data_IF_871785762607
#
_entry.id   IF_871785762607
#
_cell.length_a   1.000
_cell.length_b   1.000
_cell.length_c   1.000
_cell.angle_alpha   90.00
_cell.angle_beta   90.00
_cell.angle_gamma   90.00
#
_symmetry.space_group_name_H-M   'P 1'
#
loop_
_entity.id
_entity.type
_entity.pdbx_description
1 polymer ?
#
# COMPACT_ATOMS: atom_id res chain seq x y z
N UNK A 1 26.41 36.52 52.87
CA UNK A 1 26.67 35.30 52.42
C UNK A 1 26.29 34.63 51.03
N UNK A 2 27.79 34.06 51.02
CA UNK A 2 28.29 33.46 49.35
C UNK A 2 27.84 32.09 49.38
N UNK A 3 26.86 31.79 48.97
CA UNK A 3 26.86 29.92 48.82
C UNK A 3 27.66 29.70 47.52
N UNK A 4 28.98 28.73 47.74
CA UNK A 4 29.38 27.64 47.16
C UNK A 4 28.55 26.66 46.13
N UNK A 5 28.31 26.58 45.22
CA UNK A 5 27.64 24.86 44.39
C UNK A 5 28.69 24.53 43.98
N UNK A 6 28.76 23.43 44.50
CA UNK A 6 29.77 22.46 43.73
C UNK A 6 28.96 21.52 43.07
N UNK A 7 29.65 21.60 41.83
CA UNK A 7 29.47 20.61 40.89
C UNK A 7 30.00 19.36 40.78
N UNK A 8 29.31 18.53 41.19
CA UNK A 8 29.87 16.98 40.72
C UNK A 8 29.52 16.37 39.21
N UNK A 9 30.95 16.55 38.99
CA UNK A 9 31.14 16.26 37.46
C UNK A 9 30.97 14.23 37.84
N UNK A 10 29.73 13.69 37.23
CA UNK A 10 29.60 12.09 37.21
C UNK A 10 30.27 12.26 35.83
N UNK A 11 31.31 11.21 36.01
CA UNK A 11 32.27 10.86 34.68
C UNK A 11 31.38 9.79 34.57
N UNK A 12 30.63 9.72 33.23
CA UNK A 12 29.74 8.87 32.79
C UNK A 12 31.03 7.54 31.43
N UNK A 13 31.82 6.73 31.62
CA UNK A 13 32.42 6.19 31.56
C UNK A 13 31.44 5.16 30.27
N UNK A 14 31.50 6.14 29.11
CA UNK A 14 31.00 5.58 27.81
C UNK A 14 31.84 4.26 27.40
N UNK A 15 31.19 3.06 27.68
CA UNK A 15 31.63 1.97 27.56
C UNK A 15 31.24 1.63 25.99
N UNK A 16 32.12 2.02 24.70
CA UNK A 16 31.57 1.84 23.61
C UNK A 16 32.09 0.06 23.28
N UNK A 17 30.35 -0.87 23.69
CA UNK A 17 30.61 -1.72 23.09
C UNK A 17 30.98 -1.85 21.26
N UNK A 18 32.00 -2.69 20.84
CA UNK A 18 32.27 -2.96 19.66
C UNK A 18 31.16 -3.60 18.71
N UNK A 19 30.20 -2.52 18.28
CA UNK A 19 29.52 -3.04 17.36
C UNK A 19 30.19 -3.88 16.06
N UNK A 20 30.89 -4.86 16.30
CA UNK A 20 30.57 -6.18 15.02
C UNK A 20 29.48 -6.20 14.25
N UNK A 21 29.97 -5.31 13.16
CA UNK A 21 29.35 -5.37 11.88
C UNK A 21 28.95 -6.79 11.73
N UNK A 22 28.07 -7.95 10.94
CA UNK A 22 28.64 -8.32 10.54
C UNK A 22 28.74 -9.15 9.29
N UNK A 23 29.16 -10.44 8.86
CA UNK A 23 30.57 -10.65 7.60
C UNK A 23 29.49 -10.55 6.63
N UNK A 24 28.73 -10.28 6.46
CA UNK A 24 28.01 -10.08 5.32
C UNK A 24 26.49 -9.49 5.34
N UNK A 25 26.47 -8.04 4.34
CA UNK A 25 24.85 -7.41 4.53
C UNK A 25 23.90 -7.49 3.06
N UNK A 26 22.66 -7.96 3.85
CA UNK A 26 21.91 -7.74 2.40
C UNK A 26 20.64 -6.93 2.32
N UNK A 27 20.02 -6.58 1.88
CA UNK A 27 18.92 -5.89 1.34
C UNK A 27 17.69 -6.12 0.79
N UNK A 28 16.46 -5.92 1.57
CA UNK A 28 15.14 -5.87 1.07
C UNK A 28 13.93 -5.22 1.61
N UNK A 29 13.08 -5.30 0.80
CA UNK A 29 11.81 -4.45 2.03
C UNK A 29 10.64 -5.55 2.46
N UNK A 30 9.83 -4.87 3.48
CA UNK A 30 9.43 -5.78 4.11
C UNK A 30 7.75 -6.23 3.63
N UNK A 31 7.62 -5.81 2.07
CA UNK A 31 6.36 -6.77 0.95
C UNK A 31 7.13 -7.77 0.69
N UNK A 32 8.21 -7.87 0.43
CA UNK A 32 9.34 -8.81 -0.44
C UNK A 32 10.19 -10.55 -0.02
N UNK A 33 10.19 -11.32 -1.31
CA UNK A 33 11.02 -12.08 -0.47
C UNK A 33 12.41 -11.64 -0.43
N UNK A 34 13.15 -11.50 0.35
CA UNK A 34 14.63 -11.32 0.69
C UNK A 34 15.40 -12.35 0.26
N UNK A 35 16.01 -12.84 -0.97
CA UNK A 35 16.92 -13.70 -1.45
C UNK A 35 18.07 -12.96 -0.53
N UNK A 36 19.02 -14.10 0.32
CA UNK A 36 19.94 -14.35 0.57
C UNK A 36 20.64 -15.25 -0.19
N UNK A 37 21.64 -14.87 -1.30
CA UNK A 37 22.41 -15.33 -2.06
C UNK A 37 23.92 -16.04 -1.32
N UNK A 38 24.07 -16.70 -0.52
CA UNK A 38 25.66 -17.21 -0.03
C UNK A 38 26.66 -17.15 -1.01
N UNK A 39 25.84 -17.90 -1.63
CA UNK A 39 27.09 -18.69 -3.06
C UNK A 39 27.59 -17.99 -3.90
N UNK A 40 26.78 -16.56 -4.15
CA UNK A 40 27.32 -15.66 -5.40
C UNK A 40 27.94 -14.74 -4.55
N UNK A 41 28.63 -14.64 -3.33
CA UNK A 41 29.52 -13.74 -2.51
C UNK A 41 30.84 -13.83 -2.82
N UNK A 42 31.66 -13.03 -3.58
CA UNK A 42 33.10 -12.66 -3.90
C UNK A 42 34.05 -13.63 -2.22
N UNK A 43 34.57 -14.05 -2.60
CA UNK A 43 35.20 -15.09 -1.95
C UNK A 43 35.29 -16.47 -1.21
N UNK A 44 33.85 -16.65 -1.72
CA UNK A 44 32.82 -17.81 -2.28
C UNK A 44 33.07 -19.01 -2.95
N UNK A 45 34.15 -19.72 -2.93
CA UNK A 45 34.54 -20.92 -4.07
C UNK A 45 33.77 -21.53 -4.77
N UNK A 46 33.80 -21.66 -5.90
CA UNK A 46 32.92 -22.79 -6.83
C UNK A 46 32.72 -24.28 -6.06
N UNK A 47 31.06 -24.62 -5.66
CA UNK A 47 31.00 -25.82 -4.84
C UNK A 47 31.32 -25.80 -3.57
N UNK A 48 31.33 -24.65 -3.29
CA UNK A 48 31.39 -24.12 -1.45
C UNK A 48 30.13 -24.92 -1.07
N UNK A 49 30.33 -25.58 0.35
CA UNK A 49 29.51 -26.23 1.02
C UNK A 49 28.66 -25.63 2.05
N UNK A 50 27.61 -25.73 2.40
CA UNK A 50 26.69 -24.51 3.49
C UNK A 50 25.86 -25.36 4.42
N UNK A 51 26.54 -25.40 6.03
CA UNK A 51 26.02 -25.92 7.28
C UNK A 51 25.43 -24.76 8.33
N UNK A 52 25.17 -25.63 9.25
CA UNK A 52 25.03 -24.69 10.28
C UNK A 52 24.29 -23.04 10.43
N UNK A 53 22.95 -23.51 9.57
CA UNK A 53 22.57 -22.14 9.56
C UNK A 53 21.64 -21.96 10.77
N UNK A 54 21.46 -20.96 11.19
CA UNK A 54 21.69 -20.30 12.38
C UNK A 54 20.09 -18.96 12.40
N UNK A 55 19.17 -19.33 13.02
CA UNK A 55 17.91 -18.20 12.43
C UNK A 55 17.28 -17.70 13.44
N UNK A 56 18.27 -18.14 14.54
CA UNK A 56 17.54 -16.97 15.93
C UNK A 56 17.66 -15.71 15.98
N UNK A 57 17.98 -14.84 15.24
CA UNK A 57 17.76 -13.53 14.90
C UNK A 57 16.70 -13.33 14.14
N UNK A 58 16.23 -14.06 13.64
CA UNK A 58 14.98 -13.94 11.91
C UNK A 58 13.54 -14.66 12.94
N UNK A 59 13.64 -15.00 14.19
CA UNK A 59 12.32 -15.41 15.03
C UNK A 59 11.29 -14.22 14.57
N UNK A 60 10.26 -15.11 14.38
CA UNK A 60 8.99 -14.48 14.43
C UNK A 60 8.36 -13.85 12.79
N UNK A 61 9.54 -13.79 12.09
CA UNK A 61 9.99 -14.47 10.44
C UNK A 61 10.04 -15.59 10.04
N UNK A 62 9.51 -15.31 8.24
CA UNK A 62 9.58 -16.64 7.75
C UNK A 62 10.97 -16.37 7.05
N UNK A 63 11.69 -18.14 7.12
CA UNK A 63 12.98 -18.03 6.52
C UNK A 63 12.48 -19.39 5.68
N UNK A 64 12.61 -19.79 4.23
CA UNK A 64 12.44 -20.61 3.76
C UNK A 64 13.80 -20.64 2.90
N UNK A 65 14.62 -22.10 2.54
CA UNK A 65 15.86 -22.06 2.17
C UNK A 65 15.36 -23.00 0.63
N UNK A 66 16.49 -22.68 -0.36
CA UNK A 66 16.29 -23.15 -1.71
C UNK A 66 16.15 -25.14 -1.62
N UNK A 67 15.56 -25.66 -0.73
CA UNK A 67 15.24 -27.11 -0.51
C UNK A 67 14.12 -27.25 -1.00
N UNK A 68 13.38 -26.38 -0.05
CA UNK A 68 12.04 -26.10 -0.32
C UNK A 68 11.76 -24.89 -1.71
N UNK A 69 11.88 -24.01 -1.71
CA UNK A 69 11.54 -22.82 -3.21
C UNK A 69 12.15 -23.25 -4.37
N UNK A 70 13.15 -24.10 -4.12
CA UNK A 70 13.95 -24.04 -6.31
C UNK A 70 13.99 -25.82 -6.05
N UNK A 71 13.87 -26.37 -5.28
CA UNK A 71 14.41 -28.10 -5.43
C UNK A 71 15.98 -28.39 -5.33
N UNK A 72 16.67 -27.14 -4.51
CA UNK A 72 17.92 -26.94 -4.76
C UNK A 72 18.82 -27.17 -3.11
N UNK A 73 19.54 -28.49 -3.33
CA UNK A 73 19.92 -29.04 -1.61
C UNK A 73 20.56 -27.10 -1.16
N UNK A 74 20.21 -26.74 0.49
CA UNK A 74 20.64 -25.65 1.16
C UNK A 74 22.08 -26.07 0.68
N UNK A 75 22.83 -27.37 1.25
CA UNK A 75 23.96 -27.79 1.69
C UNK A 75 24.98 -27.36 -0.11
N UNK A 76 24.71 -26.96 -0.71
CA UNK A 76 24.71 -27.06 -1.90
C UNK A 76 24.75 -25.43 -2.84
N UNK A 77 23.70 -24.74 -2.63
CA UNK A 77 22.79 -23.60 -3.36
C UNK A 77 23.64 -22.41 -2.62
N UNK A 78 23.96 -22.52 -0.92
CA UNK A 78 23.79 -21.50 0.18
C UNK A 78 22.40 -20.52 0.03
N UNK A 79 21.69 -20.59 -0.87
CA UNK A 79 20.67 -19.91 -0.90
C UNK A 79 19.12 -20.40 0.19
N UNK A 80 18.94 -19.01 0.81
CA UNK A 80 17.37 -19.19 1.38
C UNK A 80 16.90 -17.38 0.95
N UNK A 81 15.44 -17.34 1.74
CA UNK A 81 14.92 -16.11 1.19
C UNK A 81 14.69 -16.03 2.37
N UNK A 82 14.11 -14.47 3.15
CA UNK A 82 13.63 -14.07 4.75
C UNK A 82 12.13 -13.36 3.99
N UNK A 83 11.60 -13.76 4.57
CA UNK A 83 9.88 -12.82 4.29
C UNK A 83 9.45 -12.06 5.53
N UNK A 84 9.78 -10.66 5.62
CA UNK A 84 9.45 -9.93 7.07
C UNK A 84 7.97 -10.36 7.19
N UNK A 85 7.23 -10.49 8.87
CA UNK A 85 6.14 -10.45 8.86
C UNK A 85 5.80 -8.58 9.36
N UNK A 86 4.79 -8.69 8.32
CA UNK A 86 4.64 -7.54 8.66
C UNK A 86 3.16 -7.07 9.57
N UNK A 87 3.13 -7.92 10.65
CA UNK A 87 2.25 -7.96 11.69
C UNK A 87 3.67 -7.50 13.15
N UNK A 88 4.52 -7.61 12.80
CA UNK A 88 5.81 -7.12 14.02
C UNK A 88 6.32 -5.88 13.59
N UNK A 89 5.24 -4.90 13.18
CA UNK A 89 5.44 -3.21 13.10
C UNK A 89 5.48 -2.77 14.23
N UNK A 90 6.11 -3.26 15.33
CA UNK A 90 6.40 -2.35 16.50
C UNK A 90 7.39 -2.25 17.28
N UNK A 91 7.59 -1.13 17.74
CA UNK A 91 9.10 -0.47 18.35
C UNK A 91 9.68 -1.93 19.47
N UNK A 92 8.46 -2.27 20.15
CA UNK A 92 9.21 -3.90 21.10
C UNK A 92 8.97 -4.98 20.19
N UNK A 93 9.08 -4.76 18.64
CA UNK A 93 9.67 -6.40 18.06
C UNK A 93 10.34 -5.86 17.17
N UNK A 94 11.13 -4.86 17.49
CA UNK A 94 12.04 -4.40 16.81
C UNK A 94 12.25 -3.73 15.18
N UNK A 95 10.96 -3.14 15.66
CA UNK A 95 10.53 -2.21 14.25
C UNK A 95 11.18 -0.73 14.14
N UNK A 96 11.86 -0.34 13.46
CA UNK A 96 12.36 0.87 13.87
C UNK A 96 11.34 2.29 13.11
N UNK A 97 10.33 1.72 12.06
CA UNK A 97 9.33 3.08 11.79
C UNK A 97 7.54 2.22 12.04
N UNK A 98 7.29 2.02 12.68
CA UNK A 98 6.40 1.71 13.33
C UNK A 98 5.20 2.43 12.65
N UNK A 99 5.33 3.65 12.46
CA UNK A 99 4.12 4.64 11.21
C UNK A 99 3.84 3.87 9.85
N UNK A 100 4.88 3.29 9.57
CA UNK A 100 5.03 2.12 7.98
C UNK A 100 4.70 0.73 7.93
N UNK A 101 4.13 0.25 7.26
CA UNK A 101 3.55 -0.98 6.92
C UNK A 101 4.85 -2.13 6.52
N UNK A 102 4.70 -2.98 7.33
CA UNK A 102 5.58 -4.07 7.32
C UNK A 102 6.92 -3.88 8.23
N UNK A 103 7.56 -5.06 8.64
CA UNK A 103 8.89 -4.46 9.79
C UNK A 103 9.89 -3.88 8.92
N UNK A 104 10.51 -2.87 9.86
CA UNK A 104 11.60 -2.07 9.11
C UNK A 104 13.33 -2.67 10.20
N UNK A 105 14.09 -2.73 10.02
CA UNK A 105 15.00 -3.42 10.57
C UNK A 105 15.88 -3.80 10.72
N UNK A 106 16.99 -4.42 11.37
CA UNK A 106 18.10 -5.25 11.07
C UNK A 106 17.71 -6.88 11.33
N UNK A 107 17.54 -7.78 10.53
CA UNK A 107 17.31 -9.21 10.91
C UNK A 107 19.22 -10.03 10.56
N UNK A 108 19.18 -10.61 11.87
CA UNK A 108 20.51 -11.39 11.89
C UNK A 108 20.11 -13.00 11.71
N UNK A 109 21.59 -13.44 11.61
CA UNK A 109 21.59 -15.06 11.61
C UNK A 109 23.48 -15.44 11.01
N UNK A 110 23.66 -16.63 11.31
CA UNK A 110 24.48 -17.31 11.01
C UNK A 110 24.50 -18.06 9.86
N UNK A 111 26.07 -19.21 9.76
CA UNK A 111 25.88 -20.58 8.52
C UNK A 111 27.47 -20.61 8.90
N UNK A 112 27.75 -21.77 8.43
CA UNK A 112 28.72 -22.78 8.33
C UNK A 112 29.46 -22.61 6.54
N UNK A 113 29.97 -21.42 6.27
CA UNK A 113 30.74 -21.89 4.52
C UNK A 113 31.79 -22.81 4.34
N UNK A 114 31.75 -23.82 3.95
CA UNK A 114 33.06 -24.92 3.90
C UNK A 114 33.83 -25.55 5.70
N UNK A 115 33.01 -24.96 6.75
CA UNK A 115 33.33 -25.41 7.89
C UNK A 115 33.58 -23.85 8.89
N UNK A 116 33.96 -22.94 8.43
CA UNK A 116 34.16 -21.40 8.98
C UNK A 116 33.00 -20.68 9.17
N UNK A 117 32.76 -20.36 10.36
CA UNK A 117 31.42 -19.90 10.79
C UNK A 117 31.46 -17.69 10.22
N UNK A 118 30.34 -18.20 9.78
CA UNK A 118 30.22 -16.26 9.18
C UNK A 118 28.44 -15.86 9.87
N UNK A 119 28.79 -14.97 9.73
CA UNK A 119 27.61 -13.92 10.31
C UNK A 119 26.75 -13.50 9.01
N UNK A 120 25.77 -12.97 9.48
CA UNK A 120 25.15 -12.41 8.08
C UNK A 120 24.03 -11.39 8.77
N UNK A 121 23.79 -9.83 8.00
CA UNK A 121 22.59 -9.34 8.06
C UNK A 121 21.64 -8.53 7.23
N UNK A 122 20.02 -8.60 7.33
CA UNK A 122 19.63 -8.45 6.62
C UNK A 122 18.79 -6.77 6.67
N UNK A 123 19.10 -5.95 6.20
CA UNK A 123 18.25 -4.52 6.37
C UNK A 123 17.20 -4.78 5.56
N UNK A 124 16.07 -4.60 6.64
CA UNK A 124 14.57 -4.45 6.16
C UNK A 124 14.71 -2.66 5.69
N UNK A 125 13.97 -2.28 4.92
CA UNK A 125 13.58 -1.36 4.48
C UNK A 125 11.61 -1.54 4.16
N UNK A 126 11.25 -0.43 4.25
CA UNK A 126 9.71 -0.35 3.58
C UNK A 126 9.31 -0.26 2.62
N UNK A 127 8.12 -1.00 2.50
CA UNK A 127 7.19 -1.27 1.20
C UNK A 127 7.75 -2.82 0.40
N UNK A 128 7.81 -2.50 -1.14
CA UNK A 128 8.11 -3.50 -1.81
C UNK A 128 8.44 -3.39 -3.20
N UNK A 129 9.34 -4.68 -3.76
CA UNK A 129 9.36 -4.49 -5.28
C UNK A 129 8.67 -4.37 -6.34
N UNK A 130 8.71 -3.74 -7.25
CA UNK A 130 7.29 -3.92 -8.43
C UNK A 130 8.00 -4.17 -9.87
N UNK A 131 9.37 -4.27 -9.80
CA UNK A 131 10.16 -5.24 -10.85
C UNK A 131 11.62 -5.62 -10.67
N UNK A 132 11.97 -6.65 -11.23
CA UNK A 132 13.10 -7.12 -10.78
C UNK A 132 13.20 -8.38 -9.55
N UNK A 133 14.66 -7.93 -9.12
CA UNK A 133 14.54 -8.96 -8.13
C UNK A 133 13.84 -8.31 -7.01
N UNK A 134 13.08 -9.20 -5.84
CA UNK A 134 12.31 -9.49 -4.84
C UNK A 134 10.51 -8.64 -5.49
N UNK A 135 10.43 -8.50 -6.72
CA UNK A 135 9.14 -8.89 -7.68
C UNK A 135 8.20 -10.17 -7.34
N UNK A 136 6.86 -10.03 -7.36
CA UNK A 136 6.17 -11.21 -7.26
C UNK A 136 6.62 -11.64 -8.56
N UNK A 137 6.81 -12.75 -8.55
CA UNK A 137 7.05 -13.98 -10.16
C UNK A 137 5.74 -14.00 -10.08
N UNK A 138 5.69 -14.57 -11.55
CA UNK A 138 4.18 -15.54 -11.97
C UNK A 138 4.33 -16.65 -13.01
N UNK A 139 3.78 -17.96 -13.11
CA UNK A 139 3.41 -18.68 -14.09
C UNK A 139 2.53 -20.09 -14.05
N UNK A 140 1.28 -18.95 -13.94
CA UNK A 140 0.05 -19.15 -13.56
C UNK A 140 -0.48 -20.12 -12.36
N UNK A 141 0.16 -19.66 -11.40
CA UNK A 141 0.09 -20.22 -10.03
C UNK A 141 -1.83 -20.54 -9.75
N UNK A 142 -1.83 -21.64 -9.37
CA UNK A 142 -3.10 -21.99 -8.34
C UNK A 142 -3.32 -23.05 -7.72
N UNK A 143 -4.75 -23.16 -7.08
CA UNK A 143 -4.86 -24.75 -5.85
C UNK A 143 -4.84 -25.66 -7.20
N UNK A 144 -4.10 -26.87 -6.20
CA UNK A 144 -4.51 -27.76 -6.60
C UNK A 144 -3.38 -28.32 -8.02
N UNK A 145 -2.37 -26.99 -8.66
CA UNK A 145 -1.46 -26.92 -9.32
C UNK A 145 -0.10 -27.81 -9.16
N UNK A 146 -0.32 -29.00 -9.76
CA UNK A 146 1.30 -29.87 -9.15
C UNK A 146 2.47 -28.91 -9.97
N UNK A 147 2.24 -28.16 -10.78
CA UNK A 147 3.46 -27.18 -11.51
C UNK A 147 3.63 -26.21 -11.15
N UNK A 148 3.24 -25.69 -9.93
CA UNK A 148 2.98 -24.35 -9.15
C UNK A 148 4.75 -24.26 -8.73
N UNK A 149 4.97 -23.14 -9.27
CA UNK A 149 6.54 -22.80 -8.81
C UNK A 149 6.84 -22.30 -7.19
N UNK A 150 7.23 -23.07 -6.23
CA UNK A 150 7.18 -22.60 -4.89
C UNK A 150 7.90 -21.41 -4.35
N UNK A 151 8.89 -21.12 -5.04
CA UNK A 151 9.41 -19.41 -5.03
C UNK A 151 8.32 -18.47 -5.34
N UNK A 152 7.30 -18.79 -6.64
CA UNK A 152 6.62 -17.75 -7.05
C UNK A 152 5.53 -17.76 -6.18
N UNK A 153 4.94 -19.03 -5.69
CA UNK A 153 4.13 -18.83 -4.83
C UNK A 153 4.34 -18.21 -3.25
N UNK A 154 5.61 -18.63 -2.53
CA UNK A 154 6.05 -17.95 -1.21
C UNK A 154 5.95 -16.38 -1.64
N UNK A 155 6.39 -15.61 -2.45
CA UNK A 155 6.23 -14.57 -3.17
C UNK A 155 4.82 -13.64 -3.08
N UNK A 156 3.92 -14.36 -3.46
CA UNK A 156 2.77 -13.95 -4.09
C UNK A 156 2.02 -13.99 -2.57
N UNK A 157 2.28 -14.94 -1.58
CA UNK A 157 1.99 -15.10 -0.44
C UNK A 157 2.23 -13.69 0.63
N UNK A 158 3.29 -13.75 0.39
CA UNK A 158 3.64 -12.80 1.12
C UNK A 158 3.44 -11.10 0.80
N UNK A 159 2.93 -11.29 -0.77
CA UNK A 159 2.18 -9.44 -1.06
C UNK A 159 1.12 -10.01 -0.53
N UNK A 160 0.54 -10.80 -0.95
CA UNK A 160 -0.90 -10.89 -0.12
C UNK A 160 -1.17 -10.29 1.41
N UNK A 161 -0.52 -10.81 2.38
CA UNK A 161 0.18 -10.76 3.63
C UNK A 161 0.77 -9.44 4.05
N UNK A 162 1.06 -8.83 3.28
CA UNK A 162 1.42 -7.81 3.22
C UNK A 162 0.79 -6.25 2.65
N UNK A 163 0.28 -6.66 1.75
CA UNK A 163 -1.44 -6.41 1.80
C UNK A 163 -2.41 -6.08 2.42
N UNK A 164 -2.32 -7.23 3.29
CA UNK A 164 -3.32 -6.99 4.12
C UNK A 164 -4.78 -8.43 3.89
N UNK A 165 -3.80 -8.94 2.88
CA UNK A 165 -5.69 -10.13 2.31
C UNK A 165 -5.10 -11.21 3.62
N UNK A 166 -6.14 -11.93 4.10
CA UNK A 166 -6.45 -12.92 5.15
C UNK A 166 -6.97 -13.89 4.08
N UNK A 167 -7.44 -15.15 4.80
CA UNK A 167 -7.67 -16.62 3.85
C UNK A 167 -8.92 -16.13 4.39
N UNK A 168 -9.97 -16.94 3.79
CA UNK A 168 -11.49 -17.25 4.23
C UNK A 168 -11.39 -17.27 6.20
N UNK A 169 -12.10 -16.58 6.78
CA UNK A 169 -12.31 -17.14 8.47
C UNK A 169 -10.88 -15.77 9.28
N UNK A 170 -10.82 -15.04 8.25
CA UNK A 170 -9.64 -13.70 8.84
C UNK A 170 -8.16 -14.61 9.29
N UNK A 171 -7.88 -15.98 9.29
CA UNK A 171 -6.31 -16.09 9.35
C UNK A 171 -5.41 -15.79 8.41
N UNK A 172 -4.03 -15.29 8.62
CA UNK A 172 -2.96 -14.53 8.04
C UNK A 172 -2.96 -16.05 7.02
N UNK A 173 -2.32 -15.11 5.82
CA UNK A 173 -1.93 -16.66 4.66
C UNK A 173 -0.62 -16.76 5.29
N UNK A 174 0.06 -18.04 5.29
CA UNK A 174 1.21 -19.08 5.88
C UNK A 174 2.15 -18.13 4.11
N UNK A 175 3.25 -18.02 4.59
CA UNK A 175 4.30 -18.40 3.54
C UNK A 175 5.32 -19.46 3.69
N UNK A 176 4.72 -20.19 2.61
CA UNK A 176 5.27 -21.82 2.86
C UNK A 176 5.66 -22.57 1.57
N UNK A 177 5.10 -21.32 0.40
CA UNK A 177 5.45 -22.08 -1.15
C UNK A 177 4.57 -23.33 -1.67
N UNK A 178 3.50 -23.24 -0.83
CA UNK A 178 2.12 -24.02 -1.14
C UNK A 178 0.88 -23.31 -1.94
N UNK A 179 0.51 -23.45 -2.51
CA UNK A 179 -0.78 -22.86 -3.25
C UNK A 179 -1.71 -23.80 -2.52
N UNK A 180 -2.05 -23.13 -1.06
CA UNK A 180 -3.19 -24.09 -0.71
C UNK A 180 -4.71 -23.45 -0.96
N UNK A 181 -5.76 -23.52 0.07
CA UNK A 181 -7.40 -22.89 -0.07
C UNK A 181 -7.16 -21.27 0.81
N UNK A 182 -5.81 -21.33 1.99
CA UNK A 182 -5.76 -20.07 2.46
C UNK A 182 -5.37 -19.44 1.65
N UNK A 183 -3.91 -19.37 0.52
CA UNK A 183 -3.68 -18.47 -0.57
C UNK A 183 -4.47 -18.42 -1.31
N UNK A 184 -5.35 -19.12 -2.05
CA UNK A 184 -6.28 -19.10 -2.70
C UNK A 184 -7.92 -18.13 -2.14
N UNK A 185 -8.20 -18.17 -1.26
CA UNK A 185 -9.12 -17.66 -0.93
C UNK A 185 -8.74 -16.12 -0.47
N UNK A 186 -7.08 -15.74 0.14
CA UNK A 186 -6.99 -14.81 0.15
C UNK A 186 -6.81 -13.70 -1.10
N UNK A 187 -5.86 -14.98 -2.34
CA UNK A 187 -5.91 -14.09 -3.95
C UNK A 187 -7.41 -13.63 -4.15
N UNK A 188 -8.33 -14.61 -3.95
CA UNK A 188 -9.53 -14.48 -4.72
C UNK A 188 -10.18 -12.84 -4.17
N UNK A 189 -10.14 -12.99 -3.07
CA UNK A 189 -10.32 -11.27 -2.66
C UNK A 189 -9.86 -10.08 -2.61
N UNK A 190 -8.30 -10.61 -3.17
CA UNK A 190 -8.04 -9.76 -3.95
C UNK A 190 -7.96 -9.44 -5.94
N UNK A 191 -8.58 -10.23 -6.14
CA UNK A 191 -8.92 -10.34 -7.41
C UNK A 191 -10.17 -10.03 -8.35
N UNK A 192 -11.02 -9.85 -6.55
CA UNK A 192 -12.46 -9.52 -6.44
C UNK A 192 -12.11 -7.60 -6.57
N UNK A 193 -11.46 -7.64 -5.72
CA UNK A 193 -10.99 -6.24 -5.55
C UNK A 193 -10.58 -5.61 -6.62
N UNK A 194 -9.53 -5.92 -7.64
CA UNK A 194 -9.17 -5.27 -8.64
C UNK A 194 -9.79 -5.50 -9.95
N UNK A 195 -11.25 -6.24 -9.96
CA UNK A 195 -12.05 -6.46 -10.81
C UNK A 195 -12.46 -5.45 -10.91
N UNK A 196 -13.30 -5.32 -9.21
CA UNK A 196 -14.11 -4.16 -8.94
C UNK A 196 -14.87 -3.31 -9.88
N UNK A 197 -15.96 -4.92 -10.16
CA UNK A 197 -17.13 -4.80 -11.27
C UNK A 197 -18.43 -4.92 -10.49
N UNK A 198 -19.49 -4.34 -10.67
CA UNK A 198 -21.00 -4.42 -10.07
C UNK A 198 -21.01 -6.01 -10.11
N UNK A 199 -21.49 -6.48 -8.30
CA UNK A 199 -21.85 -7.35 -7.60
C UNK A 199 -20.91 -8.35 -7.98
N UNK A 200 -19.40 -7.81 -7.55
CA UNK A 200 -18.02 -8.56 -7.74
C UNK A 200 -18.33 -8.96 -6.61
N UNK A 201 -17.86 -10.94 -6.36
CA UNK A 201 -17.68 -11.39 -5.19
C UNK A 201 -16.30 -12.60 -5.41
N UNK A 202 -15.68 -13.16 -4.77
CA UNK A 202 -14.69 -14.12 -4.96
C UNK A 202 -15.01 -15.32 -6.41
N UNK A 203 -16.58 -15.25 -6.61
CA UNK A 203 -17.10 -16.05 -7.42
C UNK A 203 -16.84 -15.75 -8.95
N UNK A 204 -16.58 -14.66 -9.09
CA UNK A 204 -16.47 -14.18 -10.22
C UNK A 204 -14.63 -13.79 -10.43
N UNK A 205 -13.94 -14.49 -9.58
CA UNK A 205 -12.48 -14.45 -9.87
C UNK A 205 -12.05 -16.14 -10.51
N UNK A 206 -10.81 -16.13 -11.22
CA UNK A 206 -10.22 -17.34 -11.50
C UNK A 206 -9.75 -18.45 -10.34
N UNK A 207 -9.03 -17.23 -9.37
CA UNK A 207 -7.94 -17.88 -8.51
C UNK A 207 -6.32 -18.57 -8.89
N UNK A 208 -5.96 -17.53 -10.03
CA UNK A 208 -5.35 -17.95 -10.65
C UNK A 208 -4.38 -16.68 -10.60
N UNK A 209 -2.64 -16.72 -10.62
CA UNK A 209 -2.22 -15.61 -10.81
C UNK A 209 -0.79 -15.50 -12.09
N UNK A 210 -1.86 -14.83 -12.89
CA UNK A 210 -1.93 -14.97 -14.59
C UNK A 210 -1.05 -13.03 -14.49
N UNK A 211 -1.11 -12.97 -15.56
CA UNK A 211 0.02 -11.37 -15.75
C UNK A 211 -0.18 -10.03 -14.94
N UNK A 212 -2.20 -10.07 -14.96
CA UNK A 212 -2.94 -9.05 -14.61
C UNK A 212 -2.44 -8.68 -13.06
N UNK A 213 -3.03 -10.32 -12.43
CA UNK A 213 -2.52 -10.38 -11.42
C UNK A 213 -1.47 -10.27 -10.36
N UNK A 214 -0.31 -10.30 -11.00
CA UNK A 214 0.76 -10.41 -10.69
C UNK A 214 1.23 -8.91 -10.69
N UNK A 215 0.49 -8.31 -11.89
CA UNK A 215 1.36 -7.21 -11.74
C UNK A 215 0.15 -6.00 -11.39
N UNK A 216 -0.85 -6.56 -10.48
CA UNK A 216 -1.64 -5.60 -9.78
C UNK A 216 -1.02 -6.01 -7.79
N UNK A 217 0.08 -7.03 -7.68
CA UNK A 217 0.46 -7.42 -6.70
C UNK A 217 1.60 -6.92 -6.70
N UNK A 218 2.49 -6.05 -7.67
CA UNK A 218 3.59 -5.50 -7.87
C UNK A 218 2.89 -4.53 -8.15
N UNK A 219 1.56 -3.47 -8.23
CA UNK A 219 1.43 -2.17 -8.58
C UNK A 219 2.12 -1.15 -7.40
N UNK A 220 2.43 0.00 -7.60
CA UNK A 220 2.50 1.24 -6.96
C UNK A 220 1.27 1.08 -5.42
N UNK A 221 0.31 1.24 -6.46
CA UNK A 221 -1.24 1.40 -5.89
C UNK A 221 -2.25 0.01 -5.94
N UNK A 222 -1.26 -1.05 -5.82
CA UNK A 222 -1.94 -1.94 -5.15
C UNK A 222 -3.11 -1.84 -3.87
N UNK A 223 -4.29 -2.61 -4.03
CA UNK A 223 -4.81 -2.55 -2.58
C UNK A 223 -4.84 -2.68 -1.69
N UNK A 224 -4.83 -1.87 -0.75
CA UNK A 224 -4.28 -2.68 0.76
C UNK A 224 -6.12 -3.00 1.10
N UNK A 225 -6.27 -4.69 1.79
CA UNK A 225 -7.47 -4.61 2.67
C UNK A 225 -6.83 -3.81 3.97
N UNK A 226 -7.75 -3.16 4.65
CA UNK A 226 -8.20 -2.48 5.79
C UNK A 226 -9.11 -2.31 6.38
N UNK A 227 -9.09 -2.18 7.77
CA UNK A 227 -10.15 -1.44 8.67
C UNK A 227 -10.40 -0.11 8.25
N UNK A 228 -11.70 0.37 8.19
CA UNK A 228 -12.33 1.63 8.05
C UNK A 228 -12.10 2.20 9.42
N UNK A 229 -11.56 3.17 10.13
CA UNK A 229 -11.54 3.61 11.28
C UNK A 229 -12.60 5.65 11.57
N UNK A 230 -12.99 5.46 11.92
CA UNK A 230 -13.62 7.08 12.61
C UNK A 230 -12.66 7.19 12.88
N UNK A 231 -12.82 9.04 13.09
CA UNK A 231 -12.49 9.58 14.18
C UNK A 231 -13.92 10.48 14.63
N UNK A 232 -13.51 10.85 15.93
CA UNK A 232 -15.05 11.23 16.89
C UNK A 232 -15.05 12.66 16.11
N UNK A 233 -14.20 13.39 15.52
CA UNK A 233 -14.84 14.70 14.65
C UNK A 233 -14.97 14.81 12.87
N UNK A 234 -14.75 13.28 12.70
CA UNK A 234 -14.78 13.03 11.16
C UNK A 234 -15.93 13.49 10.64
N UNK A 235 -15.61 13.56 9.03
CA UNK A 235 -16.88 13.83 8.11
C UNK A 235 -17.65 12.63 8.07
N UNK A 236 -17.66 11.40 8.91
CA UNK A 236 -18.41 9.97 9.16
C UNK A 236 -18.27 9.43 10.21
N UNK A 237 -19.30 8.58 10.69
CA UNK A 237 -19.57 7.68 11.15
C UNK A 237 -19.48 6.24 11.32
N UNK A 238 -19.45 4.69 11.62
CA UNK A 238 -19.57 3.49 11.68
C UNK A 238 -20.65 2.91 12.58
N UNK A 239 -21.65 2.45 11.61
CA UNK A 239 -22.44 1.43 12.28
C UNK A 239 -22.24 0.10 12.38
N UNK A 240 -21.65 -0.09 11.51
CA UNK A 240 -21.09 -2.06 11.15
C UNK A 240 -20.07 -2.62 11.90
N UNK A 241 -20.19 -3.04 13.15
CA UNK A 241 -18.93 -3.55 13.93
C UNK A 241 -18.39 -4.59 13.25
N UNK A 242 -18.59 -5.04 12.33
CA UNK A 242 -18.21 -6.72 11.69
C UNK A 242 -17.83 -6.31 9.94
N UNK A 243 -18.36 -5.38 9.80
CA UNK A 243 -18.84 -5.10 8.11
C UNK A 243 -17.70 -3.60 8.15
N UNK A 244 -16.72 -3.83 8.46
CA UNK A 244 -15.93 -2.41 8.45
C UNK A 244 -14.73 -2.24 7.56
N UNK A 245 -14.43 -3.27 6.81
CA UNK A 245 -13.05 -3.78 6.21
C UNK A 245 -13.20 -3.30 4.38
N UNK A 246 -12.64 -2.89 4.03
CA UNK A 246 -12.41 -2.22 2.64
C UNK A 246 -11.07 -2.15 2.04
N UNK A 247 -11.47 -2.19 0.64
CA UNK A 247 -9.95 -1.85 -0.05
C UNK A 247 -9.69 -0.11 0.28
N UNK A 248 -8.19 -0.05 0.16
CA UNK A 248 -7.56 1.28 0.44
C UNK A 248 -7.96 2.14 -0.15
N UNK A 249 -8.61 1.60 -1.83
CA UNK A 249 -9.20 3.03 -2.64
C UNK A 249 -10.35 3.20 -1.68
N UNK A 250 -11.46 1.73 -1.75
CA UNK A 250 -12.73 2.06 -1.12
C UNK A 250 -12.76 3.12 0.53
N UNK A 251 -11.77 3.20 1.17
CA UNK A 251 -11.36 3.96 2.67
C UNK A 251 -11.15 5.51 1.71
N UNK A 252 -10.19 5.86 1.15
CA UNK A 252 -10.21 6.84 0.40
C UNK A 252 -11.27 7.40 0.02
N UNK A 253 -12.02 6.65 -0.77
CA UNK A 253 -13.36 7.49 -1.45
C UNK A 253 -14.39 8.10 -0.40
N UNK A 254 -14.54 6.85 0.81
CA UNK A 254 -15.27 6.95 1.71
C UNK A 254 -14.84 8.52 2.89
N UNK A 255 -13.53 8.63 2.60
CA UNK A 255 -12.69 9.92 3.68
C UNK A 255 -13.21 11.39 3.10
N UNK A 256 -12.82 10.95 1.69
CA UNK A 256 -12.82 12.30 0.73
C UNK A 256 -13.89 12.30 0.25
N UNK A 257 -14.97 11.57 -0.32
CA UNK A 257 -16.29 11.79 -0.42
C UNK A 257 -17.32 12.42 0.87
N UNK A 258 -16.94 11.95 1.74
CA UNK A 258 -17.77 12.49 3.18
C UNK A 258 -17.55 13.57 3.47
N UNK A 259 -15.92 13.75 3.13
CA UNK A 259 -15.70 15.51 3.45
C UNK A 259 -16.06 16.50 2.50
N UNK A 260 -16.47 15.64 1.26
CA UNK A 260 -17.19 16.53 0.16
C UNK A 260 -18.77 16.87 0.72
N UNK A 261 -19.65 15.76 0.63
CA UNK A 261 -20.58 15.58 1.37
C UNK A 261 -20.75 16.59 2.43
N UNK A 262 -20.63 16.34 3.48
CA UNK A 262 -20.27 17.04 4.77
C UNK A 262 -20.08 18.71 4.54
N UNK A 263 -19.54 19.10 3.35
CA UNK A 263 -19.03 20.13 3.15
C UNK A 263 -20.27 21.00 2.21
N UNK A 264 -20.70 20.53 1.40
CA UNK A 264 -22.08 20.38 0.48
C UNK A 264 -23.42 20.63 1.70
N UNK A 265 -23.71 19.99 2.77
CA UNK A 265 -24.79 19.66 3.59
C UNK A 265 -24.67 19.91 4.74
N UNK A 266 -23.89 19.89 5.44
CA UNK A 266 -23.63 20.26 6.84
C UNK A 266 -23.76 18.60 7.70
N UNK A 267 -23.90 17.81 6.86
CA UNK A 267 -24.83 16.48 7.40
C UNK A 267 -23.26 15.64 7.88
N UNK A 268 -23.13 14.85 8.27
CA UNK A 268 -21.89 13.66 8.56
C UNK A 268 -22.44 12.29 8.26
N UNK A 269 -21.92 11.64 7.23
CA UNK A 269 -22.21 10.73 6.32
C UNK A 269 -22.22 9.31 7.98
N UNK A 270 -22.74 8.63 7.31
CA UNK A 270 -23.66 7.24 8.40
C UNK A 270 -23.03 5.88 7.09
N UNK A 271 -21.80 5.35 7.43
CA UNK A 271 -21.39 4.64 6.89
C UNK A 271 -21.82 3.16 7.53
N UNK A 272 -23.06 2.15 7.13
CA UNK A 272 -23.75 1.27 7.03
C UNK A 272 -22.91 -0.01 6.81
N UNK A 273 -22.58 -0.38 6.35
CA UNK A 273 -21.99 -1.38 5.94
C UNK A 273 -20.97 -1.36 4.86
N UNK A 274 -20.04 -2.50 4.75
CA UNK A 274 -18.89 -2.68 4.22
C UNK A 274 -18.86 -4.00 4.13
N UNK A 275 -17.53 -4.66 3.77
CA UNK A 275 -16.91 -5.93 4.28
C UNK A 275 -16.65 -6.51 5.47
N UNK A 276 -16.77 -7.90 5.61
CA UNK A 276 -16.20 -8.62 6.93
C UNK A 276 -14.67 -8.69 6.69
N UNK A 277 -14.08 -8.45 7.84
CA UNK A 277 -12.38 -9.25 8.21
C UNK A 277 -11.95 -9.53 6.90
N UNK A 278 -12.56 -11.25 6.55
CA UNK A 278 -11.92 -11.55 5.31
C UNK A 278 -12.53 -11.50 4.14
N UNK A 279 -13.44 -10.60 4.10
CA UNK A 279 -14.09 -10.24 2.42
C UNK A 279 -15.06 -11.39 1.99
N UNK A 280 -15.84 -12.32 3.03
CA UNK A 280 -16.10 -13.13 2.40
C UNK A 280 -17.78 -13.04 2.92
N UNK A 281 -17.74 -12.59 4.09
CA UNK A 281 -19.02 -12.16 5.13
C UNK A 281 -19.68 -10.75 4.21
N UNK A 282 -21.11 -11.05 4.16
CA UNK A 282 -21.94 -9.77 4.15
C UNK A 282 -23.27 -10.67 4.85
N UNK A 283 -23.74 -10.51 6.19
CA UNK A 283 -24.23 -10.91 6.75
C UNK A 283 -25.46 -9.97 7.42
N UNK A 284 -24.93 -8.19 7.35
CA UNK A 284 -26.09 -7.94 8.16
C UNK A 284 -27.07 -7.21 7.17
N UNK A 285 -27.11 -6.83 5.57
CA UNK A 285 -27.51 -6.13 4.56
C UNK A 285 -27.47 -6.86 3.34
N UNK A 286 -26.69 -7.32 2.43
CA UNK A 286 -26.83 -8.04 1.12
C UNK A 286 -25.22 -8.47 0.86
N UNK A 287 -25.87 -9.68 0.22
CA UNK A 287 -24.49 -10.28 -0.27
C UNK A 287 -23.56 -9.97 -0.91
N UNK A 288 -23.41 -8.61 -2.01
CA UNK A 288 -22.89 -8.31 -2.56
C UNK A 288 -21.91 -7.32 -1.83
N UNK A 289 -21.67 -7.14 -0.20
CA UNK A 289 -20.71 -6.08 0.30
C UNK A 289 -19.46 -7.70 0.81
N UNK A 290 -18.93 -7.87 -0.15
CA UNK A 290 -17.10 -9.23 -0.73
C UNK A 290 -16.12 -7.84 -1.28
N UNK A 291 -14.86 -8.40 -1.22
CA UNK A 291 -13.96 -8.31 -1.98
C UNK A 291 -13.89 -6.49 -1.18
N UNK A 292 -14.78 -5.79 -0.63
CA UNK A 292 -13.92 -4.35 -0.09
C UNK A 292 -14.62 -3.27 -1.20
N UNK A 293 -15.09 -3.40 -1.95
CA UNK A 293 -15.51 -2.30 -3.16
C UNK A 293 -17.42 -1.98 -2.79
N UNK A 294 -17.99 -1.96 -2.31
CA UNK A 294 -18.94 -2.01 -1.38
C UNK A 294 -19.08 -1.15 -0.34
N UNK A 295 -20.34 0.33 -0.78
CA UNK A 295 -20.50 1.24 0.66
C UNK A 295 -21.83 0.99 0.63
N UNK A 296 -22.42 0.93 1.91
CA UNK A 296 -23.75 1.39 2.35
C UNK A 296 -23.99 3.21 2.91
N UNK A 297 -24.32 3.67 2.71
CA UNK A 297 -24.53 5.14 3.02
C UNK A 297 -25.97 5.29 3.44
N UNK A 298 -26.36 5.40 4.86
CA UNK A 298 -27.45 5.57 5.61
C UNK A 298 -28.26 6.76 5.26
N UNK A 299 -29.45 7.02 4.63
CA UNK A 299 -30.39 8.18 4.47
C UNK A 299 -30.85 8.43 5.24
N UNK A 300 -31.96 9.46 5.05
CA UNK A 300 -32.83 10.41 6.15
C UNK A 300 -34.49 9.99 5.80
N UNK A 301 -34.78 8.98 7.14
CA UNK A 301 -35.68 8.34 7.10
C UNK A 301 -37.48 8.43 5.80
N UNK A 302 -37.08 10.35 6.04
CA UNK A 302 -38.15 10.71 4.94
C UNK A 302 -37.58 10.06 3.53
N UNK A 303 -37.00 9.67 3.36
CA UNK A 303 -36.57 9.18 2.06
C UNK A 303 -36.40 7.93 1.74
N UNK A 304 -37.57 6.93 2.43
CA UNK A 304 -37.11 5.52 2.54
C UNK A 304 -38.74 5.36 2.25
N UNK A 305 -38.90 6.04 0.58
CA UNK A 305 -40.05 5.82 -0.42
C UNK A 305 -39.72 5.72 -1.48
N UNK A 306 -40.95 5.73 -2.78
CA UNK A 306 -40.29 5.18 -3.87
C UNK A 306 -39.52 6.31 -5.08
N UNK A 307 -39.90 7.74 -4.11
CA UNK A 307 -40.64 8.82 -5.24
C UNK A 307 -41.45 9.42 -5.20
N UNK A 308 -41.76 10.68 -5.08
CA UNK A 308 -43.46 10.81 -5.92
C UNK A 308 -43.40 12.44 -6.88
N UNK A 309 -42.03 12.14 -7.71
CA UNK A 309 -41.90 13.03 -8.48
C UNK A 309 -41.53 14.24 -8.33
N UNK A 310 -41.09 14.96 -6.85
CA UNK A 310 -40.89 15.84 -6.48
C UNK A 310 -39.52 15.74 -5.33
N UNK A 311 -38.17 15.97 -5.71
CA UNK A 311 -37.51 16.03 -5.16
C UNK A 311 -37.16 17.44 -3.38
N UNK A 312 -37.68 16.50 -2.69
CA UNK A 312 -37.56 16.60 -1.18
C UNK A 312 -36.37 17.23 -0.67
N UNK A 313 -36.12 18.05 0.14
CA UNK A 313 -35.25 18.97 0.48
C UNK A 313 -34.48 17.99 1.09
N UNK A 314 -34.53 16.03 1.89
CA UNK A 314 -33.73 15.45 1.90
C UNK A 314 -33.10 14.58 1.39
N UNK A 315 -33.68 14.26 -0.07
CA UNK A 315 -33.68 13.66 -1.39
C UNK A 315 -32.53 14.69 -2.15
N UNK A 316 -32.32 15.60 -1.90
CA UNK A 316 -31.52 16.32 -2.34
C UNK A 316 -30.14 16.50 -1.60
N UNK A 317 -30.16 16.54 -0.10
CA UNK A 317 -29.35 15.89 0.34
C UNK A 317 -28.83 14.49 0.29
N UNK A 318 -29.09 13.59 -0.37
CA UNK A 318 -28.58 12.44 -0.40
C UNK A 318 -28.21 12.49 -1.81
N UNK A 319 -28.19 13.01 -2.79
CA UNK A 319 -28.33 13.78 -4.20
C UNK A 319 -26.72 14.69 -4.19
N UNK A 320 -26.36 15.34 -3.34
CA UNK A 320 -25.55 15.93 -2.98
C UNK A 320 -24.44 14.91 -2.13
N UNK A 321 -25.09 13.98 -1.10
CA UNK A 321 -23.81 13.22 -0.96
C UNK A 321 -23.16 12.41 -1.97
N UNK A 322 -23.96 11.81 -3.06
CA UNK A 322 -23.79 10.91 -4.46
C UNK A 322 -22.69 12.15 -5.07
N UNK A 323 -23.10 12.84 -5.33
CA UNK A 323 -21.88 14.17 -6.17
C UNK A 323 -20.39 13.99 -5.19
N UNK A 324 -20.61 13.97 -3.96
CA UNK A 324 -19.59 14.73 -3.13
C UNK A 324 -18.86 13.35 -2.90
N UNK A 325 -19.20 12.38 -3.31
CA UNK A 325 -18.30 10.90 -3.61
C UNK A 325 -17.67 10.77 -5.17
N UNK A 326 -18.63 10.95 -6.31
CA UNK A 326 -18.22 11.07 -7.39
C UNK A 326 -17.01 11.93 -7.66
N UNK A 327 -16.97 13.16 -6.86
CA UNK A 327 -16.11 14.40 -7.16
C UNK A 327 -14.86 14.37 -5.91
N UNK A 328 -15.01 13.64 -5.42
CA UNK A 328 -13.96 13.58 -4.49
C UNK A 328 -12.64 13.34 -4.66
N UNK A 329 -12.03 12.96 -5.92
CA UNK A 329 -10.55 13.59 -6.06
C UNK A 329 -9.98 12.12 -5.68
N UNK A 330 -10.50 10.72 -5.33
CA UNK A 330 -10.02 9.59 -4.33
C UNK A 330 -9.09 8.92 -5.18
N UNK A 331 -8.29 7.83 -4.56
CA UNK A 331 -8.46 7.12 -5.18
C UNK A 331 -8.81 5.89 -6.23
N UNK A 332 -9.81 5.75 -5.57
CA UNK A 332 -10.74 4.75 -6.02
C UNK A 332 -11.88 5.19 -6.83
N UNK A 333 -12.64 4.64 -7.91
CA UNK A 333 -13.73 5.54 -8.53
C UNK A 333 -15.01 4.79 -8.40
N UNK A 334 -16.08 5.75 -7.92
CA UNK A 334 -17.46 5.32 -8.14
C UNK A 334 -17.44 4.85 -9.37
N UNK A 335 -17.85 3.66 -8.91
CA UNK A 335 -18.14 3.08 -10.95
C UNK A 335 -19.80 2.58 -11.16
N UNK A 336 -20.72 2.72 -9.88
CA UNK A 336 -22.15 2.99 -9.91
C UNK A 336 -22.89 3.68 -8.21
N UNK A 337 -23.93 3.86 -8.72
CA UNK A 337 -25.31 4.10 -7.35
C UNK A 337 -25.99 3.37 -7.48
N UNK A 338 -26.69 2.74 -6.62
CA UNK A 338 -27.59 2.00 -6.20
C UNK A 338 -28.61 2.74 -5.31
N UNK A 339 -29.79 2.84 -5.83
CA UNK A 339 -31.21 3.53 -5.00
C UNK A 339 -32.77 2.72 -5.01
N UNK A 340 -33.54 2.64 -4.47
CA UNK A 340 -35.40 2.56 -4.44
C UNK A 340 -35.79 3.68 -4.52
N UNK A 341 -35.27 4.74 -4.16
CA UNK A 341 -35.99 6.12 -4.49
C UNK A 341 -35.62 6.82 -6.06
N UNK A 342 -36.74 7.11 -6.42
CA UNK A 342 -36.58 7.41 -8.26
C UNK A 342 -36.12 8.75 -8.30
N UNK A 343 -36.62 9.81 -7.31
CA UNK A 343 -35.98 11.41 -7.42
C UNK A 343 -35.07 10.98 -6.72
N UNK A 344 -34.64 10.49 -5.94
CA UNK A 344 -32.86 10.38 -5.96
C UNK A 344 -32.25 10.16 -7.48
N UNK A 345 -32.55 9.16 -7.47
CA UNK A 345 -32.09 8.46 -9.07
C UNK A 345 -31.96 9.43 -10.20
N UNK A 346 -33.23 10.26 -10.07
CA UNK A 346 -33.29 11.04 -11.45
C UNK A 346 -32.43 12.00 -11.03
N UNK A 347 -32.50 12.73 -9.65
CA UNK A 347 -31.08 13.71 -9.16
C UNK A 347 -29.75 13.81 -9.48
N UNK A 348 -29.19 12.19 -9.09
CA UNK A 348 -28.08 12.21 -9.52
C UNK A 348 -28.03 12.03 -11.10
N UNK A 349 -28.77 11.11 -11.78
CA UNK A 349 -29.07 11.05 -13.41
C UNK A 349 -28.57 12.51 -13.74
N UNK A 350 -29.71 13.45 -13.47
CA UNK A 350 -29.01 14.87 -13.51
C UNK A 350 -27.93 15.73 -13.62
N UNK A 351 -27.60 15.33 -12.16
CA UNK A 351 -26.17 15.76 -11.86
C UNK A 351 -24.79 15.28 -12.93
N UNK A 352 -24.98 14.30 -12.89
CA UNK A 352 -23.92 12.77 -13.13
C UNK A 352 -24.34 12.50 -14.21
N UNK A 353 -24.28 12.20 -15.40
CA UNK A 353 -25.21 11.73 -15.86
C UNK A 353 -23.92 10.93 -16.82
N UNK A 354 -22.44 10.80 -16.55
CA UNK A 354 -21.35 9.74 -16.58
C UNK A 354 -21.46 8.46 -15.94
N UNK A 355 -21.93 8.57 -14.46
CA UNK A 355 -21.85 7.56 -13.49
C UNK A 355 -23.48 6.57 -13.34
N UNK A 356 -22.94 5.37 -13.89
CA UNK A 356 -24.21 4.70 -13.83
C UNK A 356 -24.60 4.58 -12.49
N UNK A 357 -25.94 4.15 -13.00
CA UNK A 357 -27.06 3.99 -11.80
C UNK A 357 -28.09 3.04 -12.01
N UNK A 358 -28.30 2.21 -10.98
CA UNK A 358 -29.27 1.08 -10.72
C UNK A 358 -30.54 1.53 -10.57
N UNK A 359 -31.61 1.54 -10.37
CA UNK A 359 -32.83 1.79 -9.84
C UNK A 359 -33.59 0.36 -9.16
N UNK A 360 -33.11 0.14 -7.95
CA UNK A 360 -33.51 -1.09 -7.53
C UNK A 360 -35.23 -0.81 -7.11
N UNK A 361 -35.89 -1.78 -7.60
CA UNK A 361 -37.42 -2.11 -8.01
C UNK A 361 -38.02 -2.79 -6.53
N UNK A 362 -36.98 -3.55 -6.09
CA UNK A 362 -37.12 -4.61 -4.49
C UNK A 362 -37.51 -4.15 -3.74
N UNK A 363 -36.90 -2.74 -3.54
CA UNK A 363 -36.70 -1.87 -2.23
C UNK A 363 -35.62 -2.01 -1.00
N UNK A 364 -35.06 -2.89 -1.59
CA UNK A 364 -33.78 -3.35 -0.63
C UNK A 364 -32.43 -2.21 -0.19
N UNK A 365 -33.11 -1.00 -1.06
CA UNK A 365 -32.12 -0.12 -0.71
C UNK A 365 -33.02 1.10 -1.09
N UNK A 366 -33.76 1.17 -0.21
CA UNK A 366 -35.02 2.34 0.48
C UNK A 366 -33.86 3.45 1.96
N UNK A 367 -33.86 2.46 2.61
CA UNK A 367 -33.03 3.17 3.60
C UNK A 367 -31.35 3.76 3.66
N UNK A 368 -30.99 3.06 2.49
CA UNK A 368 -29.43 3.69 2.09
C UNK A 368 -29.18 4.21 0.66
N UNK A 369 -28.42 4.63 0.39
CA UNK A 369 -27.41 4.64 -0.98
C UNK A 369 -26.24 3.82 -1.31
N UNK A 370 -26.12 2.65 -1.98
CA UNK A 370 -25.09 1.85 -2.27
C UNK A 370 -24.15 2.41 -2.86
N UNK A 371 -23.29 2.34 -2.61
CA UNK A 371 -22.03 2.74 -3.87
C UNK A 371 -21.06 1.92 -3.91
N UNK A 372 -21.07 1.42 -5.23
CA UNK A 372 -19.83 -0.03 -5.84
C UNK A 372 -18.21 1.54 -6.01
N UNK A 373 -16.97 1.16 -5.54
CA UNK A 373 -16.43 1.50 -5.86
C UNK A 373 -15.45 0.37 -7.02
N UNK A 374 -14.70 0.58 -7.85
CA UNK A 374 -13.58 0.32 -9.24
C UNK A 374 -12.32 0.57 -8.46
N UNK A 375 -11.39 -0.26 -9.25
CA UNK A 375 -9.77 0.33 -8.74
C UNK A 375 -9.67 1.48 -10.01
N UNK A 376 -8.71 2.35 -9.40
CA UNK A 376 -8.16 2.85 -9.92
C UNK A 376 -7.26 2.68 -11.27
N UNK A 377 -6.76 3.71 -12.14
CA UNK A 377 -5.84 2.79 -13.37
C UNK A 377 -4.48 2.74 -12.53
N UNK A 378 -4.05 1.06 -12.93
CA UNK A 378 -2.81 0.04 -12.02
C UNK A 378 -1.62 1.42 -12.46
N UNK A 379 -1.01 1.90 -11.53
CA UNK A 379 0.63 2.54 -11.33
C UNK A 379 1.62 1.24 -11.23
N UNK A 380 2.34 1.49 -12.57
CA UNK A 380 3.49 0.21 -12.48
C UNK A 380 4.45 0.45 -11.28
N UNK A 381 4.50 -0.59 -10.96
CA UNK A 381 5.44 -0.77 -9.62
C UNK A 381 6.77 0.06 -9.23
N UNK A 382 7.47 0.33 -8.20
CA UNK A 382 8.78 0.54 -8.31
C UNK A 382 9.75 -0.56 -8.62
N UNK A 383 10.79 0.12 -9.83
CA UNK A 383 11.63 -0.58 -10.03
C UNK A 383 12.92 -0.56 -8.94
N UNK A 384 13.32 -1.15 -9.12
CA UNK A 384 15.22 -0.95 -7.84
C UNK A 384 15.95 -0.34 -8.78
N UNK A 385 16.20 1.38 -8.38
CA UNK A 385 17.45 1.88 -9.43
C UNK A 385 18.46 1.46 -8.66
N UNK A 386 18.74 1.39 -10.18
CA UNK A 386 20.39 0.53 -10.37
C UNK A 386 21.38 1.34 -9.44
N UNK A 387 22.18 1.10 -8.88
CA UNK A 387 23.02 1.52 -7.97
C UNK A 387 21.83 2.34 -6.74
N UNK A 388 21.09 1.92 -6.35
CA UNK A 388 20.43 2.27 -4.94
C UNK A 388 20.97 1.26 -4.20
N UNK A 389 21.64 0.86 -3.31
CA UNK A 389 22.37 -0.20 -2.73
C UNK A 389 21.11 -0.49 -1.23
N UNK A 390 20.96 0.82 -0.79
CA UNK A 390 20.40 0.64 -0.10
C UNK A 390 18.68 0.38 0.34
N UNK A 391 17.88 0.62 -0.85
CA UNK A 391 16.62 0.73 -1.28
C UNK A 391 15.65 1.63 -0.60
N UNK A 392 16.48 2.93 -0.53
CA UNK A 392 15.72 4.37 -0.12
C UNK A 392 15.02 4.83 -0.98
N UNK A 393 15.24 4.38 -2.58
CA UNK A 393 14.64 5.17 -3.10
C UNK A 393 15.11 6.33 -3.96
N UNK A 394 16.37 6.48 -3.16
CA UNK A 394 17.70 7.37 -3.89
C UNK A 394 18.86 7.12 -3.87
N UNK A 395 19.64 7.53 -5.48
CA UNK A 395 20.83 7.09 -5.62
C UNK A 395 21.65 8.22 -4.72
N UNK A 396 22.25 8.02 -3.91
CA UNK A 396 23.41 9.13 -3.23
C UNK A 396 24.15 8.64 -2.01
N UNK A 397 25.31 9.30 -1.65
CA UNK A 397 26.28 8.81 -0.98
C UNK A 397 26.10 8.01 0.24
N UNK A 398 24.76 7.36 0.60
CA UNK A 398 24.43 6.84 2.12
C UNK A 398 24.31 5.32 1.08
N UNK A 399 23.93 5.37 0.02
CA UNK A 399 24.66 3.67 -1.09
C UNK A 399 25.91 3.71 -0.95
N UNK A 400 26.88 4.87 -1.19
CA UNK A 400 28.68 4.26 -1.58
C UNK A 400 28.72 3.80 -0.23
N UNK A 401 27.77 4.41 0.98
CA UNK A 401 28.50 4.24 2.76
C UNK A 401 27.99 2.35 2.73
N UNK A 402 26.57 1.77 1.92
CA UNK A 402 26.24 0.75 2.03
C UNK A 402 27.71 -0.15 0.99
N UNK A 403 27.67 0.09 -0.03
CA UNK A 403 28.73 -0.19 -0.93
C UNK A 403 30.55 -0.71 -0.62
N UNK A 404 30.65 0.43 0.02
CA UNK A 404 32.08 0.35 1.26
C UNK A 404 32.30 -0.80 1.73
N UNK A 405 31.74 -1.26 2.66
CA UNK A 405 32.15 -2.75 3.77
C UNK A 405 31.87 -3.57 2.64
N UNK A 406 31.14 -4.01 2.13
CA UNK A 406 30.87 -5.27 1.56
C UNK A 406 31.57 -4.85 -0.41
N UNK A 407 32.30 -3.99 -0.44
CA UNK A 407 33.10 -4.06 -1.58
C UNK A 407 34.21 -5.36 -1.76
N UNK A 408 33.90 -6.13 -3.07
CA UNK A 408 34.81 -7.12 -2.82
C UNK A 408 34.16 -8.36 -2.22
N UNK A 409 33.13 -8.12 -1.59
CA UNK A 409 31.71 -8.94 -0.98
C UNK A 409 30.97 -8.92 -2.34
N UNK A 410 29.44 -8.62 -1.32
CA UNK A 410 28.60 -8.70 -2.03
C UNK A 410 28.39 -7.61 -3.23
N UNK A 411 29.02 -6.54 -3.19
CA UNK A 411 29.44 -5.81 -4.65
C UNK A 411 30.27 -5.57 -5.34
N UNK A 412 30.59 -5.61 -6.49
CA UNK A 412 31.61 -5.62 -7.83
C UNK A 412 32.21 -4.17 -8.05
N UNK A 413 33.29 -4.22 -8.67
CA UNK A 413 33.47 -2.95 -9.42
C UNK A 413 33.02 -1.95 -10.27
N UNK A 414 31.84 -3.05 -10.90
CA UNK A 414 30.79 -2.80 -11.82
C UNK A 414 29.45 -2.00 -11.21
N UNK A 415 29.22 -2.29 -10.26
CA UNK A 415 28.11 -1.77 -9.39
C UNK A 415 28.49 -0.39 -8.96
N UNK A 416 30.13 -0.38 -8.57
CA UNK A 416 30.26 1.19 -8.17
C UNK A 416 30.13 1.77 -9.73
N UNK A 417 30.51 1.41 -10.91
CA UNK A 417 30.38 2.79 -12.00
C UNK A 417 29.01 2.36 -12.04
N UNK A 418 27.87 1.65 -11.77
CA UNK A 418 26.75 2.03 -11.27
C UNK A 418 25.72 2.97 -10.95
N UNK A 419 26.68 2.82 -9.67
CA UNK A 419 25.98 4.02 -8.57
C UNK A 419 26.06 5.09 -9.36
N UNK A 420 27.99 5.45 -9.40
CA UNK A 420 28.47 6.60 -10.17
C UNK A 420 27.61 7.10 -11.27
N UNK A 421 27.03 6.42 -12.06
CA UNK A 421 25.90 6.78 -13.07
C UNK A 421 24.83 7.38 -12.91
N UNK A 422 24.50 6.93 -11.77
CA UNK A 422 22.73 6.53 -11.03
C UNK A 422 22.89 7.93 -10.06
N UNK A 423 23.71 8.29 -9.89
CA UNK A 423 24.10 9.58 -8.36
C UNK A 423 23.26 10.44 -8.71
N UNK A 424 22.41 10.87 -8.04
CA UNK A 424 21.52 11.95 -7.54
C UNK A 424 20.32 11.41 -8.39
N UNK A 425 19.72 10.43 -8.91
CA UNK A 425 18.69 9.62 -9.48
C UNK A 425 18.00 8.76 -7.69
N UNK A 426 16.23 9.64 -8.33
CA UNK A 426 15.32 9.37 -7.52
C UNK A 426 14.12 8.57 -7.74
N UNK A 427 13.04 7.90 -7.29
CA UNK A 427 12.33 7.31 -7.35
C UNK A 427 11.21 8.22 -6.66
N UNK A 428 10.25 8.64 -6.64
CA UNK A 428 8.69 9.33 -5.61
C UNK A 428 8.73 8.13 -4.22
N UNK A 429 8.89 8.70 -3.31
CA UNK A 429 8.60 7.81 -1.85
C UNK A 429 6.83 7.44 -1.78
N UNK A 430 7.25 6.20 -1.00
CA UNK A 430 5.76 5.29 -0.90
C UNK A 430 5.14 6.34 0.24
N UNK A 431 3.89 6.71 -0.47
CA UNK A 431 3.15 7.37 0.39
C UNK A 431 2.79 9.00 1.06
N UNK A 432 4.09 9.36 0.48
CA UNK A 432 3.92 11.24 -0.81
C UNK A 432 2.81 10.92 -1.43
N UNK A 433 1.70 11.03 -1.25
CA UNK A 433 0.92 11.43 -2.09
C UNK A 433 0.85 12.71 -2.29
N UNK A 434 1.68 13.42 -3.41
CA UNK A 434 1.79 14.94 -3.51
C UNK A 434 0.46 15.09 -2.99
N UNK A 435 0.24 15.59 -1.90
CA UNK A 435 -0.52 16.75 -1.38
C UNK A 435 -0.67 17.92 -2.73
N UNK A 436 -1.09 17.79 -3.45
CA UNK A 436 -1.00 19.10 -5.13
C UNK A 436 -1.82 19.83 -3.51
N UNK A 437 -1.65 20.61 -2.77
CA UNK A 437 -1.95 22.12 -2.66
C UNK A 437 -1.95 22.36 -3.86
N UNK A 438 -3.20 22.70 -4.26
CA UNK A 438 -3.86 23.16 -5.52
C UNK A 438 -3.59 24.73 -4.52
N UNK A 439 -1.87 25.15 -5.32
CA UNK A 439 -1.62 26.41 -5.39
C UNK A 439 -2.23 27.00 -5.87
N UNK A 440 -2.92 28.09 -5.07
CA UNK A 440 -3.76 28.85 -5.47
C UNK A 440 -3.46 29.74 -6.59
N UNK A 441 -3.92 29.21 -7.90
CA UNK A 441 -3.45 29.87 -9.27
C UNK A 441 -3.70 31.67 -8.44
N UNK A 442 -2.54 32.30 -8.71
CA UNK A 442 -2.35 33.57 -8.89
C UNK A 442 -3.16 35.05 -9.10
N UNK A 443 -4.26 35.05 -8.70
CA UNK A 443 -5.42 34.83 -8.37
C UNK A 443 -5.21 36.18 -10.24
N UNK A 444 -5.59 35.41 -11.21
CA UNK A 444 -5.84 36.32 -12.44
C UNK A 444 -5.82 37.51 -12.22
N UNK A 445 -6.71 38.06 -11.47
CA UNK A 445 -7.24 39.64 -11.51
C UNK A 445 -6.08 40.54 -10.37
N UNK A 446 -5.06 39.74 -9.62
CA UNK A 446 -4.01 40.48 -9.09
C UNK A 446 -2.96 41.03 -10.43
N UNK A 447 -2.93 39.79 -11.25
CA UNK A 447 -1.65 39.96 -12.35
C UNK A 447 -2.64 41.07 -14.00
N UNK A 448 -3.95 40.84 -13.59
CA UNK A 448 -4.23 41.79 -14.43
C UNK A 448 -4.43 43.51 -13.69
N UNK A 449 -5.05 43.51 -12.79
CA UNK A 449 -4.59 44.81 -11.96
C UNK A 449 -3.33 45.50 -12.13
N UNK A 450 -2.77 44.52 -12.32
CA UNK A 450 -0.41 45.33 -12.30
C UNK A 450 -0.69 45.80 -13.44
N UNK A 451 -0.78 44.32 -14.61
CA UNK A 451 -0.62 45.42 -16.22
C UNK A 451 -1.62 46.31 -16.32
N UNK A 452 -3.14 46.86 -15.70
CA UNK A 452 -3.42 47.39 -16.12
C UNK A 452 -3.02 48.87 -15.51
N UNK A 453 -2.10 48.82 -14.10
CA UNK A 453 -1.64 49.70 -13.43
C UNK A 453 -0.24 50.38 -14.02
N UNK A 454 0.28 49.45 -14.74
CA UNK A 454 1.44 49.71 -15.32
C UNK A 454 0.95 50.37 -16.86
N UNK A 455 0.20 49.98 -17.49
CA UNK A 455 -0.30 50.57 -18.74
C UNK A 455 -0.72 52.14 -18.93
N UNK A 456 -1.50 52.54 -17.20
CA UNK A 456 -2.21 53.95 -16.92
C UNK A 456 -0.77 54.94 -16.52
N UNK A 457 0.03 54.38 -15.97
CA UNK A 457 0.96 54.73 -15.95
C UNK A 457 2.25 55.78 -16.82
N UNK A 458 1.87 54.66 -18.08
CA UNK A 458 3.11 55.00 -19.35
C UNK A 458 2.39 56.00 -19.76
N UNK A 459 0.88 56.48 -19.97
CA UNK A 459 0.59 57.37 -20.56
C UNK A 459 0.74 59.10 -20.19
N UNK A 460 1.38 59.35 -19.40
CA UNK A 460 1.55 60.74 -18.79
C UNK A 460 3.35 61.17 -18.49
N UNK A 461 3.76 60.92 -20.04
CA UNK A 461 4.55 61.86 -19.95
C UNK A 461 4.89 63.32 -21.30
N UNK A 462 4.74 64.24 -20.87
CA UNK A 462 4.48 65.79 -21.35
C UNK A 462 5.53 65.93 -22.08
N UNK A 463 5.87 65.32 -23.64
CA UNK A 463 6.89 65.68 -24.41
C UNK A 463 6.97 67.44 -24.07
N UNK A 464 8.04 68.31 -23.27
CA UNK A 464 8.94 69.35 -23.37
C UNK A 464 9.50 69.72 -24.52
N UNK A 465 9.03 70.74 -25.44
CA UNK A 465 9.82 70.75 -26.69
C UNK A 465 10.50 72.03 -26.20
N UNK A 466 11.85 72.18 -25.99
CA UNK A 466 12.79 73.55 -25.75
C UNK A 466 12.95 74.33 -27.13
N UNK A 467 12.77 75.23 -27.30
CA UNK A 467 13.43 75.86 -28.62
C UNK A 467 14.52 76.27 -28.21
#
# INVERSE_FOLDING_TARGET
MIRRFHILAIVLAAVALPVFGADLGFFGRSGDAIEINLSALPGTPAGATFSGLNINGLAGHTVLTSDLLTAQPFTTSGRLWVFPDPLRNTAALGDLNAGVRGFQGVLTGSVSINGEAKTFSVTVQPGYTGSGLGAVGQSLESQGKATNNPLFVAQQQQRLRYLGFVSQGGAAVAVDGDFGPATNSALRTFQGAIIGGVNTTQANTDGIVGPNTAGWLNALNAPLWQELIATPAGPFTISAVNERFATSWTVDVIAKGSTNAKAATGITQRITALSTADGYGSSAIHQTHRVGTDVDLATHSSTHNWGDGSTSANELNVIKHAIGFVDAGASGRVIRFITSNQDIFDGIQAARPSVPLFYDTSGGHQDHLHIDIGPPTRIAGRANLAGDFNLDDVVDAQDLAVWRPYSGENFTGNDFLTWQRQLGRSQTPMGAEAVAQSVPEPRALTLLATLMCSLTAWRRAPLTLAA
#
